data_IF_976709093824
#
_entry.id   IF_976709093824
#
_cell.length_a   1.000
_cell.length_b   1.000
_cell.length_c   1.000
_cell.angle_alpha   90.00
_cell.angle_beta   90.00
_cell.angle_gamma   90.00
#
_symmetry.space_group_name_H-M   'P 1'
#
loop_
_entity.id
_entity.type
_entity.pdbx_description
1 polymer ?
#
# COMPACT_ATOMS: atom_id res chain seq x y z
N UNK A 1 -25.14 -16.50 6.54
CA UNK A 1 -24.44 -16.93 5.71
C UNK A 1 -23.64 -16.08 6.14
N UNK A 2 -22.72 -15.53 7.28
CA UNK A 2 -21.88 -14.84 7.29
C UNK A 2 -20.19 -14.97 6.95
N UNK A 3 -19.81 -13.78 5.84
CA UNK A 3 -18.64 -13.42 5.72
C UNK A 3 -17.87 -14.26 3.91
N UNK A 4 -18.54 -13.76 2.95
CA UNK A 4 -17.89 -13.49 1.71
C UNK A 4 -17.38 -12.05 1.47
N UNK A 5 -16.30 -11.34 0.41
CA UNK A 5 -15.60 -11.57 0.49
C UNK A 5 -14.60 -10.11 0.59
N UNK A 6 -13.68 -10.01 1.84
CA UNK A 6 -12.95 -9.53 2.00
C UNK A 6 -11.58 -9.12 3.10
N UNK A 7 -10.29 -9.28 2.82
CA UNK A 7 -9.46 -9.25 3.85
C UNK A 7 -9.03 -8.29 4.08
N UNK A 8 -8.90 -8.08 5.71
CA UNK A 8 -8.97 -6.99 6.23
C UNK A 8 -7.74 -7.20 7.13
N UNK A 9 -6.81 -5.77 6.87
CA UNK A 9 -5.89 -6.10 7.94
C UNK A 9 -6.01 -4.65 9.05
N UNK A 10 -6.69 -4.84 10.23
CA UNK A 10 -6.95 -3.56 11.21
C UNK A 10 -5.43 -2.95 11.68
N UNK A 11 -5.65 -1.84 11.75
CA UNK A 11 -4.54 -0.93 12.24
C UNK A 11 -5.20 -0.26 13.14
N UNK A 12 -4.41 0.05 14.24
CA UNK A 12 -4.85 0.84 15.45
C UNK A 12 -3.62 2.12 15.29
N UNK A 13 -4.33 3.06 15.48
CA UNK A 13 -4.07 4.28 15.41
C UNK A 13 -4.07 5.28 16.64
N UNK A 14 -3.10 5.96 16.82
CA UNK A 14 -2.67 6.77 18.26
C UNK A 14 -2.16 8.24 17.87
N UNK A 15 -3.16 9.37 18.41
CA UNK A 15 -2.58 10.36 18.21
C UNK A 15 -1.07 10.28 19.49
N UNK A 16 -0.01 10.86 19.06
CA UNK A 16 1.14 10.93 19.81
C UNK A 16 1.32 12.60 19.38
N UNK A 17 1.74 13.31 20.82
CA UNK A 17 2.16 14.49 20.79
C UNK A 17 3.76 14.37 21.11
N UNK A 18 4.78 14.70 20.35
CA UNK A 18 6.07 14.19 20.48
C UNK A 18 6.27 15.30 22.13
N UNK A 19 7.70 14.77 22.33
CA UNK A 19 8.16 14.97 23.51
C UNK A 19 8.64 16.26 23.88
N UNK A 20 8.75 17.14 22.27
CA UNK A 20 8.93 18.55 22.08
C UNK A 20 8.65 19.09 20.75
N UNK A 21 7.69 18.57 19.99
CA UNK A 21 7.32 19.56 18.65
C UNK A 21 5.81 20.07 18.81
N UNK A 22 5.63 20.91 18.35
CA UNK A 22 4.65 21.52 18.32
C UNK A 22 3.60 21.27 17.11
N UNK A 23 4.28 19.97 16.56
CA UNK A 23 3.40 18.95 15.49
C UNK A 23 2.64 17.89 16.27
N UNK A 24 1.59 17.84 15.92
CA UNK A 24 0.92 16.17 16.39
C UNK A 24 0.60 15.26 15.07
N UNK A 25 1.45 14.19 15.80
CA UNK A 25 1.94 13.18 14.79
C UNK A 25 1.25 11.87 15.10
N UNK A 26 1.04 10.81 14.47
CA UNK A 26 0.27 9.28 14.76
C UNK A 26 1.10 8.49 14.81
N UNK A 27 0.55 7.52 15.55
CA UNK A 27 1.66 6.23 15.26
C UNK A 27 0.73 4.99 15.12
N UNK A 28 1.08 4.72 13.68
CA UNK A 28 0.01 3.44 12.98
C UNK A 28 0.50 2.72 13.74
N UNK A 29 0.17 1.00 14.16
CA UNK A 29 0.58 0.12 14.96
C UNK A 29 -0.06 -0.83 14.14
N UNK A 30 0.48 -2.22 13.58
CA UNK A 30 -0.07 -3.12 12.32
C UNK A 30 0.84 -4.43 12.67
N UNK A 31 0.41 -5.70 13.59
CA UNK A 31 0.99 -6.91 13.26
C UNK A 31 2.66 -6.76 13.72
N UNK A 32 2.70 -6.12 14.81
CA UNK A 32 4.14 -5.96 15.38
C UNK A 32 4.84 -4.98 14.54
N UNK A 33 4.72 -4.26 13.48
CA UNK A 33 5.30 -3.02 12.76
C UNK A 33 4.40 -1.73 13.23
N UNK A 34 5.06 -0.68 13.22
CA UNK A 34 4.97 0.56 13.01
C UNK A 34 4.98 1.72 12.46
N UNK A 35 4.54 2.62 11.98
CA UNK A 35 4.89 3.94 11.62
C UNK A 35 4.53 5.41 11.76
N UNK A 36 4.85 5.86 11.93
CA UNK A 36 4.67 7.37 12.77
C UNK A 36 4.27 8.45 11.37
N UNK A 37 3.12 9.10 11.29
CA UNK A 37 3.16 10.67 9.80
C UNK A 37 2.43 11.45 10.74
N UNK A 38 3.10 12.49 9.97
CA UNK A 38 1.96 13.84 10.26
C UNK A 38 1.01 13.67 10.08
N UNK A 39 -0.02 14.45 11.40
CA UNK A 39 -1.70 14.37 11.14
C UNK A 39 -1.82 15.22 9.89
N UNK A 40 -1.43 16.02 9.32
CA UNK A 40 -1.63 17.19 8.43
C UNK A 40 -1.65 15.91 6.89
N UNK A 41 -0.34 14.65 6.86
CA UNK A 41 -0.67 14.12 5.51
C UNK A 41 -2.08 13.08 5.87
N UNK A 42 -2.39 12.93 7.28
CA UNK A 42 -3.51 12.07 6.91
C UNK A 42 -5.19 12.79 7.54
N UNK A 43 -5.71 13.70 6.88
CA UNK A 43 -6.43 14.77 7.14
C UNK A 43 -7.80 14.00 7.35
N UNK A 44 -8.09 12.92 6.93
CA UNK A 44 -8.85 11.47 6.98
C UNK A 44 -9.37 10.65 7.78
N UNK A 45 -8.37 10.46 8.65
CA UNK A 45 -8.05 9.24 9.81
C UNK A 45 -8.82 9.12 10.80
N UNK A 46 -9.48 10.35 11.31
CA UNK A 46 -10.55 10.18 12.22
C UNK A 46 -11.86 9.21 11.63
N UNK A 47 -12.13 9.11 10.08
CA UNK A 47 -13.36 8.50 9.71
C UNK A 47 -13.03 7.26 9.18
N UNK A 48 -11.84 6.71 9.39
CA UNK A 48 -11.07 5.54 8.69
C UNK A 48 -10.37 5.50 7.89
N UNK A 49 -10.46 6.49 7.18
CA UNK A 49 -9.26 6.33 6.11
C UNK A 49 -8.27 7.11 5.33
N UNK A 50 -7.22 6.90 5.07
CA UNK A 50 -5.64 7.35 4.83
C UNK A 50 -5.93 7.77 3.17
N UNK A 51 -4.81 9.10 3.56
CA UNK A 51 -4.25 9.21 2.31
C UNK A 51 -3.14 8.45 2.28
N UNK A 52 -3.17 8.37 0.81
CA UNK A 52 -1.70 7.43 0.06
C UNK A 52 -1.31 8.45 -0.89
N UNK A 53 0.51 8.12 -1.00
CA UNK A 53 0.65 9.12 -2.01
C UNK A 53 1.84 8.10 -2.64
N UNK A 54 1.81 7.83 -3.95
CA UNK A 54 2.60 7.15 -4.83
C UNK A 54 3.35 8.05 -6.18
N UNK A 55 4.90 7.94 -5.92
CA UNK A 55 5.83 8.97 -7.14
C UNK A 55 5.53 8.10 -8.24
N UNK A 56 5.64 8.66 -9.37
CA UNK A 56 5.77 8.31 -11.07
C UNK A 56 7.03 8.65 -11.19
N UNK A 57 8.20 9.54 -10.76
CA UNK A 57 9.09 9.70 -10.95
C UNK A 57 8.98 11.17 -12.36
N UNK A 58 9.32 10.58 -13.25
CA UNK A 58 8.90 11.83 -14.25
C UNK A 58 8.53 11.72 -15.78
N UNK A 59 7.38 10.32 -15.46
CA UNK A 59 6.25 9.56 -15.64
C UNK A 59 4.94 10.97 -15.94
N UNK A 60 4.65 10.47 -17.31
CA UNK A 60 3.60 11.71 -17.47
C UNK A 60 2.61 11.17 -17.46
N UNK A 61 2.42 9.45 -17.01
CA UNK A 61 0.89 8.62 -16.75
C UNK A 61 1.06 8.06 -15.77
N UNK A 62 0.51 8.03 -14.76
CA UNK A 62 0.42 6.88 -13.50
C UNK A 62 -0.75 5.81 -14.32
N UNK A 63 -0.09 4.37 -14.20
CA UNK A 63 -1.52 3.37 -14.75
C UNK A 63 -2.10 2.94 -13.57
N UNK A 64 -3.37 3.52 -13.24
CA UNK A 64 -4.78 2.79 -12.15
C UNK A 64 -4.99 1.48 -12.55
N UNK A 65 -4.42 0.40 -11.80
CA UNK A 65 -4.84 -0.89 -12.42
C UNK A 65 -6.09 -1.23 -11.63
N UNK A 66 -7.45 -1.24 -12.01
CA UNK A 66 -8.45 -1.93 -11.25
C UNK A 66 -8.55 -3.82 -11.49
N UNK A 67 -9.05 -4.28 -11.08
CA UNK A 67 -9.46 -5.84 -11.10
C UNK A 67 -10.73 -5.69 -11.51
N UNK A 68 -10.83 -6.03 -12.65
CA UNK A 68 -12.27 -6.20 -13.10
C UNK A 68 -13.23 -7.22 -13.16
N UNK A 69 -12.79 -7.89 -13.14
CA UNK A 69 -12.95 -9.58 -13.33
C UNK A 69 -13.31 -10.36 -11.52
N UNK A 70 -14.46 -10.46 -11.10
CA UNK A 70 -14.37 -10.40 -9.82
C UNK A 70 -13.83 -12.38 -9.70
N UNK A 71 -14.03 -13.34 -10.08
CA UNK A 71 -12.61 -14.06 -10.15
C UNK A 71 -11.47 -13.65 -10.17
N UNK A 72 -10.88 -12.47 -10.67
CA UNK A 72 -9.48 -12.30 -10.54
C UNK A 72 -9.02 -11.39 -9.30
N UNK A 73 -10.34 -10.77 -8.97
CA UNK A 73 -10.11 -10.04 -7.50
C UNK A 73 -10.02 -10.95 -6.36
N UNK A 74 -11.09 -11.71 -6.06
CA UNK A 74 -10.76 -13.05 -5.67
C UNK A 74 -9.65 -13.75 -5.05
N UNK A 75 -9.38 -14.03 -6.65
CA UNK A 75 -8.13 -14.97 -6.12
C UNK A 75 -6.83 -14.14 -5.47
N UNK A 76 -6.90 -12.71 -5.91
CA UNK A 76 -5.99 -11.88 -5.46
C UNK A 76 -6.20 -11.73 -4.33
N UNK A 77 -6.86 -11.57 -3.71
CA UNK A 77 -7.74 -11.00 -2.32
C UNK A 77 -7.16 -12.51 -1.53
N UNK A 78 -7.28 -13.43 -1.74
CA UNK A 78 -6.90 -14.67 -1.29
C UNK A 78 -5.48 -14.71 -1.33
N UNK A 79 -4.56 -14.36 -2.44
CA UNK A 79 -3.13 -14.47 -2.34
C UNK A 79 -3.06 -13.22 -0.91
N UNK A 80 -3.27 -12.38 -0.60
CA UNK A 80 -3.44 -11.37 0.41
C UNK A 80 -3.83 -12.15 1.82
N UNK A 81 -5.14 -12.91 1.74
CA UNK A 81 -5.57 -13.72 2.92
C UNK A 81 -4.59 -14.48 3.20
N UNK A 82 -3.98 -15.65 2.81
CA UNK A 82 -2.79 -16.50 3.12
C UNK A 82 -1.50 -15.51 3.36
N UNK A 83 -0.85 -14.74 3.01
CA UNK A 83 0.37 -13.87 2.99
C UNK A 83 0.15 -13.39 4.99
N UNK A 84 -1.16 -13.10 5.29
CA UNK A 84 -2.03 -12.96 6.73
C UNK A 84 -2.28 -14.18 7.77
N UNK A 85 -2.27 -15.03 7.10
CA UNK A 85 -2.80 -16.54 7.70
C UNK A 85 -1.87 -16.61 9.27
N UNK A 86 -0.26 -16.22 9.08
CA UNK A 86 0.48 -16.59 10.22
C UNK A 86 1.59 -15.14 9.86
N UNK A 87 2.26 -15.26 11.50
CA UNK A 87 2.71 -14.21 11.35
C UNK A 87 4.41 -14.30 10.84
N UNK A 88 4.63 -15.23 10.61
CA UNK A 88 5.98 -15.29 9.68
C UNK A 88 6.04 -15.02 8.14
N UNK A 89 4.79 -15.89 7.75
CA UNK A 89 4.41 -15.46 6.43
C UNK A 89 3.96 -13.65 6.38
N UNK A 90 3.32 -13.36 7.15
CA UNK A 90 2.40 -11.63 7.33
C UNK A 90 3.95 -11.22 7.39
N UNK A 91 5.01 -11.10 8.19
CA UNK A 91 6.29 -10.43 8.02
C UNK A 91 7.07 -10.28 6.87
N UNK A 92 7.16 -11.60 6.40
CA UNK A 92 8.22 -11.84 5.33
C UNK A 92 7.36 -11.33 3.93
N UNK A 93 5.97 -11.64 3.90
CA UNK A 93 4.87 -10.90 2.62
C UNK A 93 5.13 -9.37 2.72
N UNK A 94 4.70 -8.82 3.67
CA UNK A 94 5.00 -7.09 3.32
C UNK A 94 6.18 -6.65 3.16
N UNK A 95 7.14 -6.91 3.53
CA UNK A 95 8.64 -7.04 3.62
C UNK A 95 9.31 -7.64 1.90
N UNK A 96 8.96 -8.32 1.49
CA UNK A 96 8.79 -8.77 -0.03
C UNK A 96 9.12 -7.66 -0.87
N UNK A 97 10.05 -7.65 -1.65
CA UNK A 97 10.03 -7.24 -3.27
C UNK A 97 9.32 -6.00 -3.09
N UNK A 98 8.93 -5.00 -2.28
CA UNK A 98 8.80 -3.81 -2.38
C UNK A 98 9.00 -3.02 -3.50
N UNK A 99 8.24 -2.51 -4.56
CA UNK A 99 8.50 -2.07 -6.01
C UNK A 99 7.98 -0.17 -5.58
N UNK A 100 9.37 0.13 -5.20
CA UNK A 100 9.23 1.77 -5.32
C UNK A 100 9.41 2.57 -6.88
N UNK A 101 9.01 3.33 -7.04
CA UNK A 101 9.55 3.86 -8.17
C UNK A 101 10.54 4.35 -8.62
N UNK A 102 11.76 4.27 -7.46
CA UNK A 102 12.59 5.07 -7.82
C UNK A 102 13.51 4.07 -7.74
N UNK A 103 14.03 3.23 -6.71
CA UNK A 103 14.69 1.80 -6.67
C UNK A 103 14.46 0.75 -7.33
N UNK A 104 13.01 1.01 -8.09
CA UNK A 104 12.85 -0.58 -8.47
C UNK A 104 12.48 -1.22 -7.57
N UNK A 105 12.34 -2.44 -7.53
CA UNK A 105 11.96 -3.89 -6.39
C UNK A 105 12.90 -3.52 -5.65
N UNK A 106 12.90 -4.01 -4.29
CA UNK A 106 13.80 -3.94 -3.42
C UNK A 106 14.40 -5.88 -3.34
N UNK A 107 14.94 -5.97 -3.89
CA UNK A 107 16.11 -7.32 -4.44
C UNK A 107 16.09 -8.23 -3.08
N UNK A 108 15.50 -8.33 -2.35
CA UNK A 108 15.32 -9.25 -1.12
C UNK A 108 15.71 -10.83 -1.28
N UNK A 109 15.30 -10.97 -2.65
CA UNK A 109 15.35 -12.46 -3.50
C UNK A 109 14.21 -13.46 -2.76
N UNK A 110 13.30 -12.55 -2.08
CA UNK A 110 12.20 -13.34 -1.76
C UNK A 110 10.55 -13.08 -2.85
N UNK A 111 10.24 -13.99 -3.34
CA UNK A 111 9.24 -13.70 -4.14
C UNK A 111 7.65 -14.55 -3.89
N UNK A 112 7.93 -14.01 -2.62
CA UNK A 112 6.72 -15.22 -1.65
C UNK A 112 5.32 -14.75 -1.82
N UNK A 113 5.04 -13.71 -2.76
CA UNK A 113 3.51 -13.22 -3.03
C UNK A 113 3.25 -14.06 -4.61
N UNK A 114 4.18 -13.89 -5.14
CA UNK A 114 4.17 -14.97 -6.21
C UNK A 114 3.98 -16.36 -6.75
N UNK A 115 4.28 -16.90 -5.19
CA UNK A 115 4.36 -18.22 -5.40
C UNK A 115 3.14 -17.97 -5.00
N UNK A 116 2.36 -17.42 -3.68
CA UNK A 116 1.14 -17.77 -3.48
C UNK A 116 -0.23 -17.40 -4.36
N UNK A 117 0.40 -16.81 -5.51
CA UNK A 117 -0.31 -16.27 -6.36
C UNK A 117 -0.71 -17.93 -6.93
N UNK A 118 0.13 -18.10 -7.64
CA UNK A 118 0.26 -19.66 -7.88
C UNK A 118 -0.67 -20.63 -6.81
N UNK A 119 -0.35 -20.95 -5.84
CA UNK A 119 -1.84 -21.65 -5.20
C UNK A 119 -2.70 -20.97 -5.03
N UNK A 120 -3.07 -19.83 -5.34
CA UNK A 120 -4.49 -19.62 -5.58
C UNK A 120 -5.23 -19.41 -6.90
N UNK A 121 -4.12 -20.25 -8.04
CA UNK A 121 -4.52 -20.32 -9.41
C UNK A 121 -4.80 -18.95 -9.91
N UNK A 122 -3.68 -18.00 -9.49
CA UNK A 122 -3.69 -16.34 -9.84
C UNK A 122 -2.42 -16.28 -10.75
N UNK A 123 -2.10 -16.23 -11.82
CA UNK A 123 -0.67 -16.18 -12.87
C UNK A 123 -0.68 -14.80 -12.41
N UNK A 124 0.82 -14.77 -11.75
CA UNK A 124 1.91 -13.48 -11.59
C UNK A 124 2.48 -12.45 -12.38
N UNK A 125 1.01 -12.68 -13.77
CA UNK A 125 1.58 -11.90 -14.94
C UNK A 125 2.33 -9.90 -14.41
N UNK A 126 2.69 -9.41 -15.37
CA UNK A 126 3.26 -8.05 -14.85
C UNK A 126 2.24 -7.56 -14.53
N UNK A 127 1.28 -7.39 -15.14
CA UNK A 127 -0.26 -6.56 -14.01
C UNK A 127 -0.39 -6.72 -13.06
N UNK A 128 -0.33 -8.45 -12.26
CA UNK A 128 -0.67 -8.56 -11.42
C UNK A 128 0.11 -8.36 -10.35
N UNK A 129 1.70 -8.68 -10.33
CA UNK A 129 2.97 -8.79 -10.28
C UNK A 129 3.05 -6.92 -9.34
N UNK A 130 2.67 -6.08 -10.39
CA UNK A 130 2.77 -4.69 -10.34
C UNK A 130 1.78 -4.12 -9.13
N UNK A 131 0.66 -4.84 -8.90
CA UNK A 131 0.00 -4.34 -8.02
C UNK A 131 0.22 -4.97 -6.29
N UNK A 132 1.01 -6.26 -6.56
CA UNK A 132 1.24 -7.20 -5.19
C UNK A 132 2.76 -6.36 -4.50
N UNK A 133 3.00 -6.00 -5.68
CA UNK A 133 4.32 -5.31 -4.48
C UNK A 133 4.34 -3.90 -4.96
N UNK A 134 3.17 -2.99 -5.45
CA UNK A 134 3.12 -2.06 -4.98
C UNK A 134 3.41 -1.07 -3.97
N UNK A 135 4.40 -0.37 -3.57
CA UNK A 135 4.46 0.51 -2.58
C UNK A 135 3.84 1.82 -2.56
N UNK A 136 3.36 2.50 -1.31
CA UNK A 136 2.51 3.75 -1.29
C UNK A 136 3.08 4.25 0.20
N UNK A 137 3.37 5.84 0.06
CA UNK A 137 3.96 6.45 1.09
C UNK A 137 2.81 6.92 2.29
N UNK A 138 2.86 7.23 3.55
CA UNK A 138 1.56 8.07 4.27
C UNK A 138 1.90 9.49 4.24
N UNK A 139 2.99 9.94 4.27
CA UNK A 139 3.52 11.18 3.81
C UNK A 139 3.79 11.92 2.29
N UNK A 140 2.95 13.06 2.17
CA UNK A 140 3.12 13.74 1.17
C UNK A 140 5.00 13.82 0.84
N UNK A 141 6.09 14.46 1.40
CA UNK A 141 7.17 14.49 1.37
C UNK A 141 7.98 13.57 1.02
N UNK A 142 7.56 11.88 1.31
CA UNK A 142 8.00 11.14 0.51
C UNK A 142 8.03 11.11 -0.73
N UNK A 143 6.42 11.58 -1.18
CA UNK A 143 6.45 11.66 -2.55
C UNK A 143 6.71 12.84 -3.41
N UNK A 144 6.74 14.02 -2.87
CA UNK A 144 7.50 15.11 -3.52
C UNK A 144 8.68 15.06 -3.82
N UNK A 145 9.56 14.57 -2.45
CA UNK A 145 10.91 14.74 -2.42
C UNK A 145 12.00 13.71 -3.00
N UNK A 146 11.11 12.46 -2.86
CA UNK A 146 12.09 10.93 -2.94
C UNK A 146 11.35 10.52 -4.40
N UNK A 147 10.15 10.58 -4.29
CA UNK A 147 9.48 9.92 -6.14
C UNK A 147 9.65 10.80 -7.08
N UNK A 148 9.86 12.11 -7.07
CA UNK A 148 10.05 13.09 -8.07
C UNK A 148 9.27 13.60 -8.17
N UNK A 149 8.95 15.05 -8.96
CA UNK A 149 7.71 16.29 -9.33
C UNK A 149 6.67 15.79 -9.31
N UNK A 150 6.57 13.87 -9.91
CA UNK A 150 5.17 13.59 -10.58
C UNK A 150 5.11 12.78 -9.52
N UNK A 151 3.40 12.89 -8.73
CA UNK A 151 3.17 11.90 -7.60
C UNK A 151 1.26 11.58 -7.64
N UNK A 152 0.94 11.06 -7.63
CA UNK A 152 -0.59 10.48 -7.32
C UNK A 152 -0.96 10.54 -5.59
N UNK A 153 -2.06 11.21 -5.17
CA UNK A 153 -2.84 11.17 -3.82
C UNK A 153 -3.88 10.27 -4.33
N UNK A 154 -4.01 9.60 -2.61
CA UNK A 154 -4.74 8.15 -2.93
C UNK A 154 -6.17 8.24 -2.21
N UNK A 155 -6.47 7.73 -1.78
CA UNK A 155 -7.91 7.33 -0.35
C UNK A 155 -7.86 6.06 -0.59
N UNK A 156 -7.95 5.57 0.77
CA UNK A 156 -8.53 3.97 1.00
C UNK A 156 -9.14 3.70 2.48
N UNK A 157 -9.50 2.99 3.01
CA UNK A 157 -9.94 2.53 4.15
C UNK A 157 -8.50 2.20 4.95
N UNK A 158 -8.53 2.53 6.16
CA UNK A 158 -7.32 1.99 7.21
C UNK A 158 -7.59 0.48 7.35
N UNK A 159 -8.19 -0.08 6.77
CA UNK A 159 -8.43 -1.84 7.06
C UNK A 159 -7.84 -1.93 5.90
N UNK A 160 -7.44 -1.68 4.95
CA UNK A 160 -7.25 -2.06 3.24
C UNK A 160 -5.35 -1.59 3.13
N UNK A 161 -4.92 -1.44 4.39
CA UNK A 161 -3.29 -1.00 4.58
C UNK A 161 -2.61 -2.13 5.34
N UNK A 162 -1.67 -2.24 4.46
CA UNK A 162 -0.43 -3.23 5.01
C UNK A 162 0.65 -2.23 5.51
N UNK A 163 0.89 -1.75 6.92
CA UNK A 163 2.49 -1.15 6.91
C UNK A 163 3.52 -2.33 6.87
N UNK A 164 4.20 -1.72 5.83
CA UNK A 164 6.07 -2.12 5.68
C UNK A 164 7.11 -1.47 6.47
N UNK A 165 7.60 -2.00 6.94
CA UNK A 165 8.74 -1.70 8.13
C UNK A 165 10.08 -1.95 7.75
N UNK A 166 10.45 -1.13 6.43
CA UNK A 166 11.93 -0.98 6.30
C UNK A 166 12.58 0.19 6.81
N UNK A 167 14.13 -0.46 7.02
CA UNK A 167 14.93 0.45 7.09
C UNK A 167 15.09 1.93 6.75
N UNK A 168 15.17 2.78 6.87
CA UNK A 168 15.21 4.14 5.95
C UNK A 168 14.02 5.22 6.71
N UNK A 169 13.31 5.10 7.96
CA UNK A 169 12.06 5.58 8.52
C UNK A 169 10.97 6.34 6.94
N UNK A 170 10.89 5.66 5.92
CA UNK A 170 10.13 5.51 4.94
C UNK A 170 8.88 4.86 5.53
N UNK A 171 7.64 5.89 5.12
CA UNK A 171 5.75 6.03 5.61
C UNK A 171 5.69 4.71 4.82
N UNK A 172 6.24 3.63 4.42
CA UNK A 172 5.89 2.83 3.54
C UNK A 172 4.56 1.83 3.70
N UNK A 173 3.83 1.70 3.16
CA UNK A 173 2.48 0.64 3.05
C UNK A 173 2.20 -0.09 1.37
N UNK A 174 1.62 -1.47 1.69
CA UNK A 174 1.16 -1.99 0.48
C UNK A 174 -0.13 -1.89 0.98
N UNK A 175 -1.11 -2.02 -0.19
CA UNK A 175 -2.63 -1.96 -0.40
C UNK A 175 -3.08 -3.82 -0.40
N UNK A 176 -3.86 -3.97 -0.18
CA UNK A 176 -4.86 -5.16 0.25
C UNK A 176 -5.60 -5.86 -1.37
N UNK A 177 -6.63 -4.36 -1.71
CA UNK A 177 -7.64 -4.53 -2.08
C UNK A 177 -7.48 -3.02 -3.60
N UNK A 178 -6.62 -3.11 -3.93
CA UNK A 178 -6.36 -2.10 -5.05
C UNK A 178 -7.78 -1.54 -5.47
N UNK A 179 -9.19 -2.19 -6.11
CA UNK A 179 -10.16 -1.37 -5.99
C UNK A 179 -10.64 -0.38 -5.37
N UNK A 180 -10.28 -0.49 -3.55
CA UNK A 180 -10.54 0.20 -2.90
C UNK A 180 -9.85 1.62 -2.72
N UNK A 181 -9.18 1.90 -3.60
CA UNK A 181 -7.71 2.88 -3.87
C UNK A 181 -9.27 3.77 -4.33
N UNK A 182 -8.90 5.28 -3.95
CA UNK A 182 -9.90 6.17 -5.05
C UNK A 182 -8.68 7.24 -5.03
N UNK A 183 -8.70 8.15 -6.40
CA UNK A 183 -8.01 8.72 -7.04
C UNK A 183 -8.00 10.35 -6.12
N UNK A 184 -7.32 11.15 -5.31
CA UNK A 184 -8.04 12.28 -5.37
C UNK A 184 -7.31 13.68 -5.93
N UNK A 185 -5.73 13.47 -6.28
CA UNK A 185 -5.41 13.99 -7.11
C UNK A 185 -4.27 13.57 -7.55
N UNK A 186 -3.75 14.34 -9.05
CA UNK A 186 -2.36 14.01 -9.59
C UNK A 186 -1.70 15.40 -10.12
N UNK A 187 -0.90 15.21 -9.64
CA UNK A 187 0.73 16.21 -9.91
C UNK A 187 1.56 15.59 -10.74
N UNK A 188 1.72 17.00 -11.28
CA UNK A 188 2.38 16.96 -12.29
C UNK A 188 2.29 15.50 -13.47
N UNK A 189 1.68 14.37 -13.63
CA UNK A 189 1.02 13.63 -14.70
C UNK A 189 -0.10 13.63 -14.55
N UNK A 190 -0.93 12.56 -15.60
CA UNK A 190 -2.27 12.37 -15.75
C UNK A 190 -2.45 10.74 -15.66
N UNK A 191 -4.04 10.60 -15.00
CA UNK A 191 -4.12 9.37 -14.78
C UNK A 191 -4.62 8.44 -15.86
N UNK A 192 -4.26 7.43 -16.43
CA UNK A 192 -5.31 6.23 -17.25
C UNK A 192 -5.03 5.20 -16.34
N UNK A 193 -6.90 4.75 -16.22
CA UNK A 193 -7.68 3.81 -15.48
C UNK A 193 -6.94 2.33 -16.80
N UNK A 194 -6.54 1.03 -16.15
CA UNK A 194 -6.42 -0.27 -17.08
C UNK A 194 -7.64 -1.66 -16.45
N UNK A 195 -7.75 -1.95 -16.88
CA UNK A 195 -8.74 -2.86 -16.65
C UNK A 195 -7.58 -4.00 -16.42
N UNK A 196 -7.36 -5.46 -15.60
CA UNK A 196 -6.91 -6.30 -15.31
C UNK A 196 -8.02 -7.50 -15.21
#
# INVERSE_FOLDING_TARGET
>A
MAGREGVTAPLAVYRHSGLSSRTERLVLIQHGSYLIADIKSQPYIDRGEAVLYRGVQNAEIFLFRRLTTADIRLRFISVHARSLADSVTSFNAVHCNVSRTETGWFNDRSFMLGDLCLQTGLEPEPPIMSLLYSGYALEEWCAAGKFGSNYVKLRTPLSNIRITTFVCNETEVKIIDPNKLEVIEAVGCKIREVCI
#
